data_IF_676479828088
#
_entry.id   IF_676479828088
#
_cell.length_a   1.000
_cell.length_b   1.000
_cell.length_c   1.000
_cell.angle_alpha   90.00
_cell.angle_beta   90.00
_cell.angle_gamma   90.00
#
_symmetry.space_group_name_H-M   'P 1'
#
loop_
_entity.id
_entity.type
_entity.pdbx_description
1 polymer ?
#
# COMPACT_ATOMS: atom_id res chain seq x y z
N UNK A 1 65.39 41.74 -61.46
CA UNK A 1 65.77 41.87 -60.12
C UNK A 1 64.59 42.96 -59.32
N UNK A 2 64.26 42.19 -58.31
CA UNK A 2 63.46 42.63 -56.78
C UNK A 2 62.01 43.42 -57.30
N UNK A 3 61.54 41.99 -57.05
CA UNK A 3 59.91 42.47 -57.06
C UNK A 3 59.82 41.86 -55.59
N UNK A 4 59.74 43.23 -54.56
CA UNK A 4 59.10 42.94 -53.31
C UNK A 4 58.74 44.33 -52.80
N UNK A 5 57.78 44.10 -51.83
CA UNK A 5 57.16 45.02 -51.00
C UNK A 5 55.87 45.82 -51.43
N UNK A 6 54.58 45.12 -51.96
CA UNK A 6 53.17 45.51 -51.13
C UNK A 6 52.62 44.05 -50.63
N UNK A 7 53.19 43.48 -49.91
CA UNK A 7 52.03 42.31 -49.26
C UNK A 7 52.17 42.08 -47.66
N UNK A 8 52.83 43.19 -47.14
CA UNK A 8 52.86 42.72 -45.78
C UNK A 8 51.55 43.22 -44.82
N UNK A 9 50.47 42.92 -45.25
CA UNK A 9 49.29 43.66 -43.59
C UNK A 9 47.66 42.70 -44.11
N UNK A 10 48.26 42.05 -44.92
CA UNK A 10 46.55 40.72 -45.53
C UNK A 10 46.73 39.56 -44.74
N UNK A 11 47.17 39.34 -43.74
CA UNK A 11 47.55 37.78 -43.35
C UNK A 11 47.33 37.50 -41.63
N UNK A 12 45.90 38.61 -41.16
CA UNK A 12 45.43 38.20 -39.64
C UNK A 12 43.96 38.15 -39.88
N UNK A 13 43.50 37.11 -41.15
CA UNK A 13 42.39 36.42 -41.25
C UNK A 13 42.35 35.20 -40.62
N UNK A 14 41.62 35.28 -39.55
CA UNK A 14 40.49 34.75 -38.82
C UNK A 14 40.61 33.18 -38.70
N UNK A 15 41.22 32.88 -38.12
CA UNK A 15 41.61 31.52 -37.01
C UNK A 15 40.39 31.74 -35.94
N UNK A 16 39.39 31.82 -36.44
CA UNK A 16 38.11 31.00 -35.47
C UNK A 16 38.24 29.63 -36.15
N UNK A 17 38.07 28.59 -34.78
CA UNK A 17 37.76 27.62 -35.24
C UNK A 17 36.01 27.33 -35.63
N UNK A 18 36.26 27.06 -36.74
CA UNK A 18 35.40 27.22 -37.64
C UNK A 18 34.62 25.84 -37.07
N UNK A 19 33.52 25.68 -36.17
CA UNK A 19 32.95 24.60 -35.83
C UNK A 19 32.13 24.23 -37.58
N UNK A 20 32.95 23.27 -38.00
CA UNK A 20 32.23 22.55 -39.36
C UNK A 20 31.08 21.52 -39.13
N UNK A 21 30.14 22.62 -39.30
CA UNK A 21 28.73 21.62 -39.20
C UNK A 21 28.94 20.62 -40.00
N UNK A 22 29.92 19.49 -39.96
CA UNK A 22 29.86 18.10 -41.21
C UNK A 22 29.38 17.31 -39.91
N UNK A 23 27.97 16.57 -40.69
CA UNK A 23 27.75 15.24 -40.32
C UNK A 23 27.06 15.46 -39.25
N UNK A 24 25.20 16.08 -39.11
CA UNK A 24 24.37 15.30 -38.52
C UNK A 24 23.99 14.08 -38.87
N UNK A 25 25.10 13.01 -38.52
CA UNK A 25 25.06 11.62 -38.63
C UNK A 25 24.01 10.90 -38.24
N UNK A 26 23.01 9.80 -38.15
CA UNK A 26 21.48 9.17 -37.22
C UNK A 26 22.10 8.68 -36.16
N UNK A 27 23.54 8.72 -35.81
CA UNK A 27 23.71 8.32 -34.65
C UNK A 27 23.37 8.99 -33.80
N UNK A 28 23.41 10.53 -33.33
CA UNK A 28 23.00 11.35 -32.46
C UNK A 28 21.84 11.35 -32.50
N UNK A 29 20.93 11.16 -32.94
CA UNK A 29 19.50 11.27 -33.05
C UNK A 29 18.95 9.93 -32.52
N UNK A 30 19.49 8.96 -32.42
CA UNK A 30 19.52 7.54 -32.07
C UNK A 30 19.67 7.38 -30.54
N UNK A 31 20.82 7.84 -30.37
CA UNK A 31 21.30 8.03 -28.98
C UNK A 31 20.23 8.70 -28.03
N UNK A 32 19.62 10.03 -28.46
CA UNK A 32 18.94 11.19 -28.14
C UNK A 32 17.28 10.56 -27.52
N UNK A 33 17.01 9.62 -28.75
CA UNK A 33 16.02 8.90 -28.56
C UNK A 33 15.83 7.62 -26.96
N UNK A 34 16.80 7.09 -27.45
CA UNK A 34 17.10 5.76 -26.12
C UNK A 34 17.27 6.43 -25.13
N UNK A 35 17.84 7.87 -24.67
CA UNK A 35 18.09 8.29 -23.21
C UNK A 35 16.29 8.40 -22.98
N UNK A 36 15.50 9.67 -24.07
CA UNK A 36 14.68 9.72 -23.25
C UNK A 36 13.51 8.37 -23.33
N UNK A 37 13.46 7.49 -23.50
CA UNK A 37 13.14 6.09 -23.09
C UNK A 37 13.67 5.66 -21.68
N UNK A 38 14.54 5.42 -21.81
CA UNK A 38 15.35 5.08 -20.60
C UNK A 38 14.93 6.44 -19.42
N UNK A 39 14.70 7.73 -19.07
CA UNK A 39 14.06 8.75 -18.34
C UNK A 39 12.34 8.37 -18.11
N UNK A 40 11.96 8.45 -19.45
CA UNK A 40 10.61 8.30 -19.26
C UNK A 40 10.31 6.70 -18.57
N UNK A 41 10.82 5.79 -18.68
CA UNK A 41 10.48 4.38 -18.57
C UNK A 41 11.13 3.93 -16.82
N UNK A 42 12.17 4.86 -16.23
CA UNK A 42 12.26 5.19 -15.03
C UNK A 42 11.28 5.72 -14.18
N UNK A 43 10.85 7.14 -14.59
CA UNK A 43 9.47 7.51 -14.08
C UNK A 43 8.65 6.71 -14.09
N UNK A 44 8.08 6.12 -14.71
CA UNK A 44 6.74 5.29 -14.64
C UNK A 44 7.24 4.34 -14.24
N UNK A 45 7.84 3.61 -13.58
CA UNK A 45 8.52 2.44 -12.87
C UNK A 45 8.45 3.72 -11.32
N UNK A 46 8.94 4.28 -11.07
CA UNK A 46 8.62 5.32 -9.84
C UNK A 46 6.79 4.97 -9.36
N UNK A 47 6.54 5.95 -10.54
CA UNK A 47 5.06 5.96 -10.22
C UNK A 47 3.89 4.62 -10.12
N UNK A 48 4.04 3.32 -10.99
CA UNK A 48 4.05 2.03 -10.55
C UNK A 48 4.07 1.50 -9.15
N UNK A 49 5.38 1.69 -8.68
CA UNK A 49 5.72 1.62 -7.42
C UNK A 49 5.14 2.15 -6.70
N UNK A 50 4.67 3.57 -6.63
CA UNK A 50 4.23 4.08 -5.68
C UNK A 50 2.56 4.28 -5.34
N UNK A 51 1.59 3.72 -6.75
CA UNK A 51 0.79 3.70 -6.70
C UNK A 51 0.08 2.34 -6.22
N UNK A 52 1.20 1.07 -6.51
CA UNK A 52 0.96 -0.14 -5.95
C UNK A 52 1.29 -0.09 -4.33
N UNK A 53 1.80 0.35 -3.78
CA UNK A 53 1.87 0.92 -2.37
C UNK A 53 0.17 1.43 -1.74
N UNK A 54 0.06 2.59 -2.28
CA UNK A 54 -1.79 3.25 -2.42
C UNK A 54 -2.57 1.55 -2.00
N UNK A 55 -2.71 1.76 -3.40
CA UNK A 55 -3.43 0.21 -3.02
C UNK A 55 -3.36 -0.79 -2.25
N UNK A 56 -2.21 -0.98 -1.33
CA UNK A 56 -1.99 -1.73 -0.59
C UNK A 56 -3.00 -1.08 0.68
N UNK A 57 -2.23 0.40 1.03
CA UNK A 57 -2.40 0.81 2.25
C UNK A 57 -4.49 1.31 2.19
N UNK A 58 -5.29 1.20 1.38
CA UNK A 58 -6.25 1.73 1.07
C UNK A 58 -6.51 0.04 1.35
N UNK A 59 -6.70 -0.60 0.79
CA UNK A 59 -7.18 -2.26 1.58
C UNK A 59 -6.89 -2.53 2.71
N UNK A 60 -5.63 -2.07 3.71
CA UNK A 60 -5.24 -2.49 5.33
C UNK A 60 -6.32 -1.04 5.82
N UNK A 61 -6.63 0.00 5.40
CA UNK A 61 -7.16 0.67 5.85
C UNK A 61 -8.88 0.53 6.17
N UNK A 62 -9.10 -0.29 4.98
CA UNK A 62 -10.50 -0.86 5.11
C UNK A 62 -11.05 -1.88 6.16
N UNK A 63 -9.80 -3.12 6.13
CA UNK A 63 -9.95 -4.05 7.08
C UNK A 63 -9.72 -3.23 8.53
N UNK A 64 -8.72 -1.90 8.99
CA UNK A 64 -9.30 -1.50 10.00
C UNK A 64 -10.18 -1.17 10.70
N UNK A 65 -10.79 -0.18 9.77
CA UNK A 65 -12.34 0.25 9.97
C UNK A 65 -13.52 -0.59 10.62
N UNK A 66 -13.67 -2.13 9.51
CA UNK A 66 -14.29 -3.41 9.55
C UNK A 66 -13.69 -4.04 10.89
N UNK A 67 -12.71 -3.86 11.58
CA UNK A 67 -12.42 -4.65 12.64
C UNK A 67 -13.15 -3.87 13.77
N UNK A 68 -13.11 -2.65 14.18
CA UNK A 68 -14.09 -1.54 14.64
C UNK A 68 -15.35 -2.96 15.43
N UNK A 69 -15.84 -2.81 14.82
CA UNK A 69 -17.27 -3.64 14.93
C UNK A 69 -17.39 -4.96 14.96
N UNK A 70 -16.31 -5.39 14.58
CA UNK A 70 -15.92 -7.11 14.68
C UNK A 70 -15.57 -7.29 15.98
N UNK A 71 -14.60 -6.58 16.89
CA UNK A 71 -14.32 -6.48 18.29
C UNK A 71 -15.88 -6.19 18.92
N UNK A 72 -16.26 -5.08 18.67
CA UNK A 72 -17.22 -4.81 19.44
C UNK A 72 -18.21 -5.75 19.59
N UNK A 73 -18.53 -6.18 18.30
CA UNK A 73 -19.50 -7.51 18.51
C UNK A 73 -19.10 -8.76 19.06
N UNK A 74 -17.46 -9.39 19.27
CA UNK A 74 -17.03 -9.96 20.33
C UNK A 74 -16.68 -9.78 21.46
N UNK A 75 -16.78 -8.58 22.13
CA UNK A 75 -17.24 -8.15 23.00
C UNK A 75 -18.08 -8.27 23.59
N UNK A 76 -19.08 -7.57 23.21
CA UNK A 76 -20.71 -8.04 23.58
C UNK A 76 -21.14 -9.25 23.51
N UNK A 77 -20.76 -10.16 22.70
CA UNK A 77 -20.60 -11.76 22.91
C UNK A 77 -19.97 -12.04 23.86
N UNK A 78 -18.78 -12.22 24.45
CA UNK A 78 -18.23 -12.20 25.71
C UNK A 78 -18.91 -11.63 27.04
N UNK A 79 -19.45 -10.82 27.11
CA UNK A 79 -19.91 -9.95 28.32
C UNK A 79 -21.43 -10.82 28.49
N UNK A 80 -22.31 -10.86 27.50
CA UNK A 80 -23.33 -11.29 27.25
C UNK A 80 -23.20 -12.72 28.05
N UNK A 81 -22.11 -13.90 27.30
CA UNK A 81 -22.11 -15.12 27.81
C UNK A 81 -21.31 -15.30 28.95
N UNK A 82 -20.82 -14.37 29.50
CA UNK A 82 -20.23 -14.12 30.98
C UNK A 82 -21.25 -14.23 31.90
N UNK A 83 -21.95 -12.97 31.52
CA UNK A 83 -23.21 -12.75 32.25
C UNK A 83 -24.08 -14.03 32.65
N UNK A 84 -24.62 -15.10 31.63
CA UNK A 84 -25.07 -16.11 31.84
C UNK A 84 -24.14 -17.10 32.59
N UNK A 85 -23.20 -17.42 32.72
CA UNK A 85 -22.29 -18.22 33.40
C UNK A 85 -22.82 -17.63 35.08
N UNK A 86 -22.64 -16.30 34.94
CA UNK A 86 -23.18 -15.66 36.51
C UNK A 86 -24.51 -16.14 36.87
N UNK A 87 -25.55 -16.06 35.98
CA UNK A 87 -27.07 -15.99 36.32
C UNK A 87 -27.19 -17.89 36.60
N UNK A 88 -26.52 -18.54 36.18
CA UNK A 88 -26.46 -20.08 35.58
C UNK A 88 -27.99 -19.82 35.06
N UNK A 89 -28.38 -19.15 33.88
CA UNK A 89 -28.81 -19.29 32.76
C UNK A 89 -28.47 -20.23 31.39
N UNK A 90 -29.34 -20.82 30.68
CA UNK A 90 -29.00 -21.70 29.45
C UNK A 90 -28.45 -21.27 28.36
N UNK A 91 -27.47 -21.97 28.00
CA UNK A 91 -26.35 -21.49 26.78
C UNK A 91 -24.79 -21.52 27.45
N UNK A 92 -24.25 -20.54 27.58
CA UNK A 92 -22.98 -20.41 28.19
C UNK A 92 -22.73 -20.71 28.97
N UNK A 93 -23.71 -20.95 30.24
CA UNK A 93 -23.47 -21.56 31.44
C UNK A 93 -22.72 -22.78 31.36
N UNK A 94 -23.07 -24.09 30.44
CA UNK A 94 -23.05 -24.91 29.96
C UNK A 94 -21.27 -24.77 29.37
N UNK A 95 -20.46 -25.46 30.10
CA UNK A 95 -19.14 -25.84 29.23
C UNK A 95 -19.51 -26.59 27.74
N UNK A 96 -18.99 -25.67 26.38
CA UNK A 96 -19.33 -26.50 25.11
C UNK A 96 -20.39 -26.16 24.72
N UNK A 97 -21.40 -25.04 24.96
CA UNK A 97 -22.13 -24.45 24.63
C UNK A 97 -21.91 -23.21 24.38
N UNK A 98 -22.58 -22.79 23.27
CA UNK A 98 -22.51 -21.19 22.77
C UNK A 98 -23.49 -20.35 22.50
N UNK A 99 -23.72 -19.35 22.40
CA UNK A 99 -24.28 -17.83 22.62
C UNK A 99 -23.94 -17.15 21.07
N UNK A 100 -25.14 -17.34 20.30
CA UNK A 100 -24.96 -16.29 18.98
C UNK A 100 -25.71 -15.09 18.97
N UNK A 101 -24.86 -14.10 19.01
CA UNK A 101 -25.32 -12.85 18.60
C UNK A 101 -25.49 -12.15 17.47
N UNK A 102 -26.72 -11.29 17.03
CA UNK A 102 -26.89 -10.63 15.60
C UNK A 102 -26.94 -9.23 16.01
N UNK A 103 -26.16 -8.26 15.63
CA UNK A 103 -26.41 -6.69 16.46
C UNK A 103 -27.16 -6.31 15.48
N UNK A 104 -27.85 -5.05 15.19
CA UNK A 104 -28.85 -4.67 14.68
C UNK A 104 -28.02 -3.73 12.83
N UNK A 105 -26.68 -3.59 13.53
CA UNK A 105 -25.39 -2.96 12.13
C UNK A 105 -24.89 -4.35 11.16
N UNK A 106 -25.52 -5.53 11.45
CA UNK A 106 -25.03 -6.57 10.44
C UNK A 106 -23.88 -7.28 11.24
N UNK A 107 -23.50 -7.08 12.20
CA UNK A 107 -22.22 -7.83 12.88
C UNK A 107 -22.72 -8.49 13.75
N UNK A 108 -22.23 -9.97 13.88
CA UNK A 108 -22.12 -11.17 14.54
C UNK A 108 -21.16 -11.50 15.53
N UNK A 109 -21.75 -11.79 16.55
CA UNK A 109 -20.79 -12.53 18.04
C UNK A 109 -20.93 -14.25 17.86
N UNK A 110 -20.51 -14.82 17.94
CA UNK A 110 -20.62 -15.90 18.07
C UNK A 110 -19.59 -16.49 19.65
N UNK A 111 -20.31 -16.60 20.69
CA UNK A 111 -19.08 -16.85 22.04
C UNK A 111 -19.21 -18.02 22.87
N UNK A 112 -18.73 -18.80 23.18
CA UNK A 112 -18.62 -20.42 23.78
C UNK A 112 -18.09 -20.22 24.85
N UNK A 113 -18.56 -20.80 25.72
CA UNK A 113 -17.78 -21.42 27.10
C UNK A 113 -16.49 -22.27 26.95
N UNK A 114 -15.68 -22.48 26.66
CA UNK A 114 -14.56 -23.37 26.09
C UNK A 114 -14.01 -24.46 27.29
N UNK A 115 -13.79 -24.24 28.83
CA UNK A 115 -13.95 -24.57 30.02
C UNK A 115 -14.35 -24.04 31.46
N UNK A 116 -14.28 -24.55 32.22
CA UNK A 116 -15.27 -23.73 33.64
C UNK A 116 -14.48 -22.03 33.88
N UNK A 117 -13.31 -22.19 33.30
CA UNK A 117 -12.99 -20.76 33.50
C UNK A 117 -12.15 -19.95 32.10
N UNK A 118 -12.94 -20.31 30.74
CA UNK A 118 -12.24 -19.84 29.65
C UNK A 118 -13.24 -19.77 29.26
N UNK A 119 -13.44 -18.43 28.39
CA UNK A 119 -14.35 -17.81 27.05
C UNK A 119 -14.02 -17.63 25.92
N UNK A 120 -13.80 -18.30 24.69
CA UNK A 120 -13.68 -17.49 23.31
C UNK A 120 -14.91 -16.78 22.85
N UNK A 121 -14.80 -15.38 22.43
CA UNK A 121 -16.11 -15.56 21.56
C UNK A 121 -15.44 -14.25 20.32
N UNK A 122 -16.71 -14.86 19.28
CA UNK A 122 -15.86 -14.26 17.98
C UNK A 122 -16.66 -13.27 17.24
N UNK A 123 -16.14 -12.41 16.97
CA UNK A 123 -17.13 -10.87 16.36
C UNK A 123 -16.60 -10.98 14.90
N UNK A 124 -17.38 -11.09 14.62
CA UNK A 124 -17.91 -10.91 12.36
C UNK A 124 -18.47 -9.84 12.06
N UNK A 125 -17.79 -8.91 11.05
CA UNK A 125 -18.20 -7.87 10.16
C UNK A 125 -17.68 -7.98 9.03
N UNK A 126 -18.23 -7.86 7.91
CA UNK A 126 -17.77 -7.26 6.57
C UNK A 126 -16.65 -8.64 6.27
N UNK A 127 -16.71 -9.93 6.62
CA UNK A 127 -15.67 -10.78 6.47
C UNK A 127 -14.38 -10.60 7.20
N UNK A 128 -14.32 -9.58 7.93
CA UNK A 128 -13.47 -9.33 8.91
C UNK A 128 -13.73 -10.25 10.25
N UNK A 129 -12.52 -10.91 10.73
CA UNK A 129 -12.84 -11.67 12.15
C UNK A 129 -12.11 -11.33 13.35
N UNK A 130 -12.68 -11.07 14.25
CA UNK A 130 -11.90 -10.56 15.93
C UNK A 130 -12.16 -11.85 16.66
N UNK A 131 -11.50 -12.11 17.58
CA UNK A 131 -11.60 -13.17 18.92
C UNK A 131 -11.13 -12.65 20.26
N UNK A 132 -11.95 -12.78 21.00
CA UNK A 132 -11.59 -12.06 22.53
C UNK A 132 -11.65 -13.72 23.32
N UNK A 133 -11.06 -13.31 23.73
CA UNK A 133 -10.65 -14.81 24.91
C UNK A 133 -10.65 -13.94 26.27
N UNK A 134 -11.42 -14.37 26.91
CA UNK A 134 -11.27 -14.31 28.78
C UNK A 134 -11.33 -15.52 29.78
N UNK A 135 -10.71 -15.56 30.41
CA UNK A 135 -10.11 -16.08 31.38
C UNK A 135 -9.99 -15.60 32.84
N UNK A 136 -10.62 -16.27 33.72
CA UNK A 136 -11.31 -15.67 35.31
C UNK A 136 -11.03 -17.22 36.08
#
# INVERSE_FOLDING_TARGET
>A
MSNELTSSKKQAVNNYPRFSGEAFGSERGATAILISIFVLSSLLLGVLAASSVMVYQMKMSRQITDSIPAFFAAESGAEKCYFQIKEGDDGCAIVGEGLVINLSNGARATADRTTENQLNSFGVFNNTYRKVQLNW
#
